data_IF_481146401152
#
_entry.id   IF_481146401152
#
_cell.length_a   1.000
_cell.length_b   1.000
_cell.length_c   1.000
_cell.angle_alpha   90.00
_cell.angle_beta   90.00
_cell.angle_gamma   90.00
#
_symmetry.space_group_name_H-M   'P 1'
#
loop_
_entity.id
_entity.type
_entity.pdbx_description
1 polymer ?
#
# COMPACT_ATOMS: atom_id res chain seq x y z
N UNK A 1 26.65 12.05 20.46
CA UNK A 1 27.15 10.38 21.15
C UNK A 1 28.22 11.09 21.64
N UNK A 2 28.61 10.84 22.99
CA UNK A 2 30.13 10.96 23.53
C UNK A 2 30.65 9.42 23.51
N UNK A 3 31.93 9.10 23.05
CA UNK A 3 32.53 7.93 23.64
C UNK A 3 33.50 7.75 24.58
N UNK A 4 33.61 7.37 25.51
CA UNK A 4 35.55 7.54 26.05
C UNK A 4 35.59 5.75 26.04
N UNK A 5 36.76 6.36 25.79
CA UNK A 5 37.69 4.90 25.08
C UNK A 5 38.94 4.55 26.10
N UNK A 6 37.83 3.63 27.24
CA UNK A 6 38.92 3.35 28.22
C UNK A 6 40.19 2.73 27.89
N UNK A 7 40.55 2.06 26.98
CA UNK A 7 41.94 1.49 26.10
C UNK A 7 42.66 2.67 25.98
N UNK A 8 42.79 3.74 25.30
CA UNK A 8 43.14 4.43 24.85
C UNK A 8 42.77 6.10 25.47
N UNK A 9 42.37 5.86 26.87
CA UNK A 9 42.23 7.03 27.47
C UNK A 9 41.84 8.17 27.16
N UNK A 10 40.92 8.03 25.85
CA UNK A 10 40.87 9.57 25.18
C UNK A 10 39.06 9.66 25.17
N UNK A 11 38.14 10.37 25.11
CA UNK A 11 37.41 10.96 24.77
C UNK A 11 36.97 11.22 23.78
N UNK A 12 36.12 10.66 22.73
CA UNK A 12 35.75 10.95 21.42
C UNK A 12 34.79 11.80 21.45
N UNK A 13 34.34 12.85 20.55
CA UNK A 13 33.13 13.97 20.88
C UNK A 13 32.16 13.18 19.65
N UNK A 14 31.11 13.78 19.22
CA UNK A 14 29.79 13.47 18.54
C UNK A 14 30.44 13.05 16.76
N UNK A 15 31.21 14.31 16.60
CA UNK A 15 31.35 14.09 14.83
C UNK A 15 32.94 13.18 14.58
N UNK A 16 33.65 13.35 15.38
CA UNK A 16 34.53 12.71 15.36
C UNK A 16 34.55 10.91 15.10
N UNK A 17 33.48 10.57 16.30
CA UNK A 17 32.97 9.35 16.42
C UNK A 17 32.33 8.67 14.65
N UNK A 18 31.22 9.74 14.76
CA UNK A 18 30.83 9.45 13.47
C UNK A 18 31.30 9.44 12.41
N UNK A 19 32.56 10.41 11.96
CA UNK A 19 33.26 10.14 11.08
C UNK A 19 34.16 8.78 10.72
N UNK A 20 35.13 8.65 12.02
CA UNK A 20 35.42 7.54 12.20
C UNK A 20 34.44 5.62 11.69
N UNK A 21 33.32 6.11 11.94
CA UNK A 21 32.11 5.03 11.69
C UNK A 21 31.95 4.84 10.72
N UNK A 22 31.41 6.07 9.95
CA UNK A 22 31.61 6.27 8.59
C UNK A 22 32.98 6.16 7.65
N UNK A 23 34.28 6.22 8.02
CA UNK A 23 35.03 6.03 7.48
C UNK A 23 35.26 4.11 7.33
N UNK A 24 34.64 3.73 8.30
CA UNK A 24 35.18 1.90 8.70
C UNK A 24 34.56 1.27 6.98
N UNK A 25 33.94 1.94 6.45
CA UNK A 25 33.66 0.84 5.12
C UNK A 25 32.89 1.90 4.25
N UNK A 26 32.92 1.75 3.27
CA UNK A 26 32.56 1.89 1.98
C UNK A 26 31.12 1.98 1.67
N UNK A 27 30.46 2.89 2.77
CA UNK A 27 28.62 2.56 2.90
C UNK A 27 28.31 3.04 1.13
N UNK A 28 28.78 4.14 0.51
CA UNK A 28 28.06 4.67 -0.76
C UNK A 28 28.45 3.64 -2.04
N UNK A 29 29.39 2.59 -1.55
CA UNK A 29 29.56 1.28 -2.87
C UNK A 29 28.51 0.20 -2.25
N UNK A 30 28.25 0.44 -0.76
CA UNK A 30 27.49 -0.95 -0.17
C UNK A 30 25.83 -0.70 -0.43
N UNK A 31 25.51 0.87 -0.73
CA UNK A 31 24.18 1.28 -0.87
C UNK A 31 23.54 1.61 -2.34
N UNK A 32 24.29 1.19 -3.45
CA UNK A 32 24.60 1.51 -5.16
C UNK A 32 23.20 0.52 -4.99
N UNK A 33 23.12 -0.19 -4.78
CA UNK A 33 22.36 -1.05 -5.70
C UNK A 33 20.33 -1.08 -5.11
N UNK A 34 20.45 0.33 -4.29
CA UNK A 34 19.06 0.49 -3.95
C UNK A 34 18.37 0.44 -5.63
N UNK A 35 17.31 0.15 -5.26
CA UNK A 35 16.32 0.61 -6.67
C UNK A 35 15.43 1.84 -6.01
N UNK A 36 15.24 2.93 -7.20
CA UNK A 36 14.28 3.75 -6.89
C UNK A 36 13.08 3.42 -7.74
N UNK A 37 11.60 3.84 -7.23
CA UNK A 37 10.89 4.09 -7.96
C UNK A 37 10.36 4.75 -9.46
N UNK A 38 11.13 5.92 -9.61
CA UNK A 38 11.44 6.71 -10.70
C UNK A 38 12.68 5.68 -11.93
N UNK A 39 13.52 5.06 -11.41
CA UNK A 39 14.09 4.03 -11.82
C UNK A 39 13.31 2.98 -13.01
N UNK A 40 12.52 2.14 -12.05
CA UNK A 40 11.55 1.34 -12.32
C UNK A 40 10.32 2.05 -13.72
N UNK A 41 9.82 3.75 -13.39
CA UNK A 41 9.22 3.83 -14.23
C UNK A 41 9.73 4.23 -15.68
N UNK A 42 11.23 4.62 -15.38
CA UNK A 42 11.85 5.02 -16.70
C UNK A 42 11.98 3.38 -17.68
N UNK A 43 12.37 2.61 -16.73
CA UNK A 43 12.06 0.50 -17.72
C UNK A 43 11.18 0.43 -18.32
N UNK A 44 9.53 0.86 -17.58
CA UNK A 44 8.48 0.32 -17.79
C UNK A 44 7.87 1.21 -18.99
N UNK A 45 8.34 2.95 -19.31
CA UNK A 45 8.32 3.66 -20.65
C UNK A 45 8.99 3.07 -21.09
N UNK A 46 9.77 2.44 -21.37
CA UNK A 46 11.05 1.86 -22.56
C UNK A 46 10.68 0.83 -23.18
N UNK A 47 10.00 0.16 -22.19
CA UNK A 47 9.44 -1.52 -22.42
C UNK A 47 8.00 -1.66 -22.67
N UNK A 48 6.76 -0.44 -22.56
CA UNK A 48 5.47 -0.96 -22.60
C UNK A 48 5.35 0.67 -23.04
N UNK A 49 5.62 1.74 -23.28
CA UNK A 49 5.53 3.12 -23.48
C UNK A 49 4.54 3.71 -22.42
N UNK A 50 4.59 4.90 -22.11
CA UNK A 50 4.16 6.01 -21.16
C UNK A 50 2.66 5.49 -20.84
N UNK A 51 2.48 5.45 -19.52
CA UNK A 51 0.58 4.88 -19.17
C UNK A 51 0.01 6.41 -18.56
N UNK A 52 -0.77 6.85 -18.53
CA UNK A 52 -1.34 8.07 -17.57
C UNK A 52 -2.84 7.42 -16.93
N UNK A 53 -3.15 8.16 -15.59
CA UNK A 53 -4.00 7.92 -14.97
C UNK A 53 -5.19 7.54 -15.94
N UNK A 54 -5.85 8.97 -16.44
CA UNK A 54 -6.84 9.10 -17.50
C UNK A 54 -6.80 7.67 -18.17
N UNK A 55 -5.81 7.06 -18.83
CA UNK A 55 -6.13 6.27 -19.73
C UNK A 55 -6.36 4.54 -18.89
N UNK A 56 -5.89 4.71 -17.97
CA UNK A 56 -5.74 3.76 -16.56
C UNK A 56 -8.10 3.27 -16.42
N UNK A 57 -8.17 4.78 -15.96
CA UNK A 57 -9.27 5.23 -15.46
C UNK A 57 -10.70 5.00 -16.98
N UNK A 58 -10.14 5.17 -18.23
CA UNK A 58 -11.23 5.24 -19.08
C UNK A 58 -11.25 3.72 -19.46
N UNK A 59 -10.01 2.91 -19.56
CA UNK A 59 -9.72 1.56 -20.05
C UNK A 59 -10.91 0.61 -18.86
N UNK A 60 -10.81 0.94 -17.70
CA UNK A 60 -11.55 0.51 -16.41
C UNK A 60 -13.06 0.97 -16.71
N UNK A 61 -13.18 2.07 -17.00
CA UNK A 61 -15.20 2.75 -17.03
C UNK A 61 -15.24 1.98 -18.65
N UNK A 62 -14.60 1.62 -19.35
CA UNK A 62 -14.84 1.20 -20.61
C UNK A 62 -15.33 -0.26 -20.31
N UNK A 63 -14.36 -1.90 -19.61
CA UNK A 63 -14.30 -2.66 -18.86
C UNK A 63 -16.02 -2.69 -18.17
N UNK A 64 -16.15 -1.37 -17.59
CA UNK A 64 -17.62 -1.84 -16.37
C UNK A 64 -18.69 -1.07 -17.48
N UNK A 65 -18.10 -0.96 -19.08
CA UNK A 65 -19.79 -0.65 -19.56
C UNK A 65 -19.86 0.82 -19.44
N UNK A 66 -19.60 1.51 -18.74
CA UNK A 66 -20.11 2.82 -18.55
C UNK A 66 -19.22 3.94 -19.46
N UNK A 67 -18.41 3.76 -20.39
CA UNK A 67 -17.66 4.32 -21.54
C UNK A 67 -18.16 3.32 -22.65
N UNK A 68 -19.44 3.61 -23.44
CA UNK A 68 -19.55 3.25 -24.92
C UNK A 68 -18.78 3.79 -25.81
N UNK A 69 -17.85 3.76 -26.58
CA UNK A 69 -16.73 3.95 -27.30
C UNK A 69 -17.65 3.99 -29.34
N UNK A 70 -18.68 3.37 -28.91
CA UNK A 70 -19.74 2.97 -30.25
C UNK A 70 -20.36 4.39 -30.97
N UNK A 71 -20.53 5.19 -30.31
CA UNK A 71 -21.35 6.63 -30.47
C UNK A 71 -20.34 7.62 -31.13
N UNK A 72 -18.99 7.48 -31.59
CA UNK A 72 -17.90 8.04 -31.97
C UNK A 72 -18.61 8.13 -33.68
N UNK A 73 -18.82 7.41 -34.72
CA UNK A 73 -19.46 6.97 -35.81
C UNK A 73 -20.99 7.12 -36.16
N UNK A 74 -21.94 7.43 -35.23
CA UNK A 74 -23.18 7.66 -35.70
C UNK A 74 -23.62 9.20 -35.57
N UNK A 75 -23.55 9.68 -36.61
CA UNK A 75 -24.09 11.49 -37.12
C UNK A 75 -25.22 11.30 -36.31
N UNK A 76 -25.30 13.02 -36.13
CA UNK A 76 -26.14 13.68 -35.95
C UNK A 76 -27.69 12.94 -35.43
N UNK A 77 -28.25 13.28 -33.96
CA UNK A 77 -29.11 13.67 -32.92
C UNK A 77 -28.90 14.00 -31.74
N UNK A 78 -29.40 14.97 -30.96
CA UNK A 78 -28.91 15.53 -30.21
C UNK A 78 -29.35 14.86 -29.14
N UNK A 79 -30.08 13.66 -28.57
CA UNK A 79 -30.43 12.99 -27.60
C UNK A 79 -30.14 11.77 -27.17
N UNK A 80 -29.73 12.10 -26.09
CA UNK A 80 -28.67 11.32 -24.94
C UNK A 80 -28.12 12.19 -24.17
N UNK A 81 -28.65 12.55 -23.40
CA UNK A 81 -27.74 13.13 -22.13
C UNK A 81 -27.06 11.98 -21.83
N UNK A 82 -25.32 12.03 -21.46
CA UNK A 82 -24.73 11.20 -20.25
C UNK A 82 -25.58 11.28 -19.41
N UNK A 83 -25.93 10.13 -19.19
CA UNK A 83 -25.87 9.29 -17.95
C UNK A 83 -25.25 9.96 -16.98
N UNK A 84 -25.77 11.00 -15.92
CA UNK A 84 -24.48 11.04 -14.66
C UNK A 84 -24.93 10.06 -13.80
N UNK A 85 -23.52 8.71 -13.94
CA UNK A 85 -23.94 8.06 -13.33
C UNK A 85 -23.90 8.58 -12.06
N UNK A 86 -25.06 8.77 -11.43
CA UNK A 86 -25.40 8.75 -9.65
C UNK A 86 -24.01 8.21 -9.34
N UNK A 87 -23.19 8.74 -8.12
CA UNK A 87 -22.42 7.43 -7.36
C UNK A 87 -22.73 6.90 -6.31
N UNK A 88 -24.00 6.88 -6.02
CA UNK A 88 -24.80 5.72 -4.94
C UNK A 88 -24.85 4.57 -6.41
N UNK A 89 -25.06 4.63 -7.34
CA UNK A 89 -25.13 3.34 -8.35
C UNK A 89 -24.23 2.41 -8.49
N UNK A 90 -23.21 2.73 -7.87
CA UNK A 90 -22.28 1.93 -7.94
C UNK A 90 -22.25 0.82 -6.47
N UNK A 91 -22.76 -0.38 -6.66
CA UNK A 91 -22.89 -1.03 -5.59
C UNK A 91 -21.16 -1.59 -4.70
N UNK A 92 -20.47 -1.63 -5.53
CA UNK A 92 -19.01 -1.89 -4.99
C UNK A 92 -19.00 -0.75 -4.31
N UNK A 93 -19.36 0.75 -3.88
CA UNK A 93 -19.27 1.54 -2.49
C UNK A 93 -19.99 1.18 -2.36
N UNK A 94 -21.22 0.59 -1.55
CA UNK A 94 -21.69 0.18 -0.77
C UNK A 94 -21.55 -0.83 -0.47
N UNK A 95 -20.66 -1.96 -1.12
CA UNK A 95 -20.00 -3.30 -0.40
C UNK A 95 -19.03 -2.72 0.20
N UNK A 96 -18.12 -1.94 -0.06
CA UNK A 96 -17.28 -1.37 0.95
C UNK A 96 -17.31 -0.33 2.10
N UNK A 97 -18.46 0.01 2.44
CA UNK A 97 -19.14 1.04 3.03
C UNK A 97 -18.76 2.20 2.61
N UNK A 98 -18.99 2.68 1.55
CA UNK A 98 -18.81 4.03 1.41
C UNK A 98 -19.95 4.46 0.92
N UNK A 99 -20.77 5.49 1.91
CA UNK A 99 -21.99 6.20 1.79
C UNK A 99 -21.83 7.58 1.00
N UNK A 100 -22.95 8.12 1.05
CA UNK A 100 -23.07 10.09 0.12
C UNK A 100 -22.34 10.48 1.24
N UNK A 101 -22.67 10.56 2.95
CA UNK A 101 -21.97 10.95 3.75
C UNK A 101 -19.97 11.09 3.89
N UNK A 102 -20.08 9.67 3.72
CA UNK A 102 -18.76 9.55 3.51
C UNK A 102 -18.18 10.33 2.77
N UNK A 103 -18.18 9.87 1.25
CA UNK A 103 -17.87 11.19 -0.08
C UNK A 103 -18.31 12.58 0.72
N UNK A 104 -19.26 13.26 0.87
CA UNK A 104 -19.53 14.76 1.05
C UNK A 104 -18.44 15.23 2.53
N UNK A 105 -18.58 14.69 3.42
CA UNK A 105 -18.06 14.50 4.74
C UNK A 105 -16.31 14.46 4.66
N UNK A 106 -15.57 13.50 3.97
CA UNK A 106 -14.75 12.87 4.39
C UNK A 106 -13.97 13.42 3.04
N UNK A 107 -14.30 12.45 1.66
CA UNK A 107 -13.40 12.24 0.70
C UNK A 107 -13.22 13.92 -0.35
N UNK A 108 -14.81 14.17 -0.49
CA UNK A 108 -14.71 16.00 -1.27
C UNK A 108 -13.19 16.66 -0.65
N UNK A 109 -13.56 16.81 0.61
CA UNK A 109 -12.24 17.78 1.42
C UNK A 109 -11.11 17.64 1.45
N UNK A 110 -10.94 15.94 1.25
CA UNK A 110 -9.35 15.55 0.96
C UNK A 110 -9.46 16.15 -0.87
N UNK A 111 -10.12 16.12 -1.55
CA UNK A 111 -9.53 15.77 -3.04
C UNK A 111 -9.51 17.82 -3.21
N UNK A 112 -10.47 18.72 -2.51
CA UNK A 112 -10.58 20.13 -2.89
C UNK A 112 -9.89 20.61 -2.41
N UNK A 113 -9.50 20.43 -0.85
CA UNK A 113 -8.42 21.31 0.21
C UNK A 113 -6.57 20.65 0.30
N UNK A 114 -6.78 19.11 0.10
CA UNK A 114 -6.14 18.36 0.52
C UNK A 114 -5.45 18.24 2.04
N UNK A 115 -6.20 18.21 2.18
CA UNK A 115 -6.36 18.41 3.89
C UNK A 115 -7.51 17.18 4.18
N UNK A 116 -7.02 16.44 5.39
CA UNK A 116 -8.08 15.42 6.26
C UNK A 116 -9.59 16.51 6.41
N UNK A 117 -10.71 16.18 6.13
CA UNK A 117 -11.90 16.47 7.10
C UNK A 117 -12.01 17.00 8.52
N UNK A 118 -12.24 18.21 8.92
CA UNK A 118 -12.13 18.80 10.37
C UNK A 118 -13.46 18.70 10.85
N UNK A 119 -13.76 17.95 11.92
CA UNK A 119 -14.90 17.63 12.45
C UNK A 119 -14.99 18.10 13.92
N UNK A 120 -16.10 18.39 14.82
CA UNK A 120 -15.75 19.02 16.22
C UNK A 120 -16.82 17.91 16.77
N UNK A 121 -17.01 17.80 18.16
CA UNK A 121 -17.93 17.20 19.01
C UNK A 121 -17.42 15.69 19.49
N UNK A 122 -17.73 14.92 20.12
CA UNK A 122 -17.68 13.24 20.47
C UNK A 122 -18.13 12.43 19.97
N UNK A 123 -17.33 11.18 19.25
CA UNK A 123 -18.02 10.47 18.30
C UNK A 123 -19.31 9.39 19.54
N UNK A 124 -19.91 10.19 19.48
CA UNK A 124 -21.56 9.32 20.13
C UNK A 124 -21.63 7.96 18.94
N UNK A 125 -21.27 7.55 18.59
CA UNK A 125 -21.78 6.54 17.89
C UNK A 125 -21.51 5.34 19.03
N UNK A 126 -22.09 4.26 18.65
CA UNK A 126 -21.93 2.83 19.23
C UNK A 126 -20.69 2.15 19.26
N UNK A 127 -19.78 1.80 19.84
CA UNK A 127 -18.89 0.77 19.40
C UNK A 127 -18.92 0.03 18.67
N UNK A 128 -18.03 -0.81 17.59
CA UNK A 128 -17.87 -1.47 16.34
C UNK A 128 -18.68 -2.88 16.83
N UNK A 129 -18.36 -3.94 18.08
CA UNK A 129 -18.81 -4.69 18.30
C UNK A 129 -20.59 -4.48 19.43
N UNK A 130 -20.82 -3.33 19.14
CA UNK A 130 -22.09 -3.24 19.66
C UNK A 130 -23.10 -2.55 18.82
N UNK A 131 -22.32 -1.81 17.44
CA UNK A 131 -23.39 -1.67 16.41
C UNK A 131 -24.24 -2.84 15.81
N UNK A 132 -25.57 -1.71 15.89
CA UNK A 132 -26.65 -2.48 14.79
C UNK A 132 -26.10 -2.75 13.36
N UNK A 133 -25.26 -2.22 13.17
CA UNK A 133 -24.64 -1.74 11.78
C UNK A 133 -23.90 -2.61 11.36
N UNK A 134 -23.66 -3.39 10.59
CA UNK A 134 -21.94 -4.05 9.97
C UNK A 134 -21.15 -3.32 9.87
N UNK A 135 -20.40 -2.31 10.30
CA UNK A 135 -18.83 -1.82 10.15
C UNK A 135 -17.75 -2.58 9.73
N UNK A 136 -16.90 -1.88 9.27
CA UNK A 136 -16.01 -2.39 8.87
C UNK A 136 -15.00 -2.89 9.74
N UNK A 137 -14.66 -3.90 8.94
CA UNK A 137 -13.21 -4.66 10.18
C UNK A 137 -11.93 -3.36 10.95
N UNK A 138 -12.03 -2.11 10.11
CA UNK A 138 -10.76 -1.51 10.69
C UNK A 138 -11.25 -0.50 11.76
N UNK A 139 -12.65 -0.90 11.92
CA UNK A 139 -13.66 0.23 13.30
C UNK A 139 -13.33 -0.83 14.31
N UNK A 140 -12.80 -1.62 14.49
CA UNK A 140 -12.79 -2.29 15.44
C UNK A 140 -10.72 -2.14 16.54
N UNK A 141 -10.57 -1.71 15.39
CA UNK A 141 -8.66 -0.96 15.67
C UNK A 141 -9.13 0.32 15.56
N UNK A 142 -8.36 0.44 17.31
CA UNK A 142 -7.65 1.84 17.64
C UNK A 142 -6.89 2.16 17.54
N UNK A 143 -6.84 3.35 17.26
CA UNK A 143 -4.95 3.88 17.30
C UNK A 143 -4.56 4.25 19.07
N UNK A 144 -3.30 3.45 18.70
CA UNK A 144 -2.47 4.00 20.16
C UNK A 144 -1.97 5.20 20.27
N UNK A 145 -2.01 6.06 21.17
CA UNK A 145 -1.31 6.80 21.52
C UNK A 145 -0.49 7.59 22.61
N UNK A 146 0.85 7.60 22.77
CA UNK A 146 1.42 8.08 23.90
C UNK A 146 0.56 9.02 24.71
N UNK A 147 0.80 8.79 26.32
CA UNK A 147 0.46 9.47 27.21
C UNK A 147 1.47 9.17 28.49
N UNK A 148 1.98 10.46 28.98
CA UNK A 148 2.76 10.55 29.94
C UNK A 148 3.84 10.18 29.33
N UNK A 149 4.04 8.73 28.90
CA UNK A 149 5.67 7.78 28.94
C UNK A 149 6.34 8.28 27.99
N UNK A 150 6.23 8.52 26.73
CA UNK A 150 6.60 9.59 25.83
C UNK A 150 6.09 10.50 24.91
N UNK A 151 6.21 12.06 24.95
CA UNK A 151 5.56 12.88 24.33
C UNK A 151 5.91 12.41 22.83
N UNK A 152 4.11 12.88 22.39
CA UNK A 152 4.18 13.04 21.04
C UNK A 152 5.18 13.84 20.05
N UNK A 153 4.92 13.92 19.15
CA UNK A 153 5.81 14.28 18.06
C UNK A 153 4.65 15.23 17.26
N UNK A 154 5.21 16.60 17.02
CA UNK A 154 4.13 17.56 16.10
C UNK A 154 4.66 17.47 14.60
N UNK A 155 4.29 16.92 13.91
CA UNK A 155 4.11 16.30 12.71
C UNK A 155 4.06 17.55 11.69
N UNK A 156 4.31 18.93 11.83
CA UNK A 156 4.21 19.93 10.97
C UNK A 156 5.67 20.60 11.73
N UNK A 157 5.63 20.92 12.90
CA UNK A 157 6.78 21.92 13.52
C UNK A 157 8.06 20.67 13.35
N UNK A 158 7.77 19.52 13.41
CA UNK A 158 9.00 18.77 13.60
C UNK A 158 8.76 17.63 12.58
N UNK A 159 8.40 17.81 10.94
CA UNK A 159 8.33 16.67 10.20
C UNK A 159 9.78 16.48 9.97
N UNK A 160 11.30 17.64 9.71
CA UNK A 160 12.46 17.04 9.44
C UNK A 160 12.95 15.68 10.44
N UNK A 161 12.21 15.38 11.24
CA UNK A 161 12.57 14.18 11.76
C UNK A 161 12.11 13.00 11.32
N UNK A 162 11.11 13.40 10.52
CA UNK A 162 10.07 12.26 10.98
C UNK A 162 10.16 11.99 9.07
N UNK A 163 10.09 10.33 8.77
CA UNK A 163 9.81 10.17 7.22
C UNK A 163 8.72 8.93 7.09
N UNK A 164 8.27 9.35 5.58
CA UNK A 164 7.34 7.68 5.52
C UNK A 164 7.82 7.36 4.31
N UNK A 165 9.16 6.99 4.22
CA UNK A 165 10.51 6.09 3.52
C UNK A 165 9.84 4.86 3.74
N UNK A 166 9.26 3.54 2.62
CA UNK A 166 9.07 2.24 2.93
C UNK A 166 9.97 1.70 2.13
N UNK A 167 11.21 1.26 2.98
CA UNK A 167 11.53 -0.07 1.87
C UNK A 167 10.80 -1.31 1.68
N UNK A 168 10.72 -1.71 0.21
CA UNK A 168 10.23 -3.06 0.29
C UNK A 168 11.28 -3.75 -0.29
N UNK A 169 10.87 -5.19 -0.32
CA UNK A 169 11.93 -6.37 -0.54
C UNK A 169 12.85 -7.05 0.25
N UNK A 170 13.34 -7.80 0.04
CA UNK A 170 14.29 -8.67 1.02
C UNK A 170 15.57 -7.90 1.79
N UNK A 171 15.24 -8.72 2.67
CA UNK A 171 16.06 -8.03 3.80
C UNK A 171 17.84 -8.98 4.06
N UNK A 172 18.68 -8.25 3.92
CA UNK A 172 19.88 -8.72 3.77
C UNK A 172 20.87 -9.02 5.38
N UNK A 173 21.41 -9.57 5.74
CA UNK A 173 21.95 -9.80 6.98
C UNK A 173 22.37 -9.24 7.78
N UNK A 174 21.79 -9.05 9.09
CA UNK A 174 22.04 -7.94 9.60
C UNK A 174 23.18 -7.82 10.74
N UNK A 175 24.08 -9.36 11.10
CA UNK A 175 24.94 -9.03 11.24
C UNK A 175 26.62 -9.66 10.45
N UNK A 176 25.74 -9.34 9.27
CA UNK A 176 26.98 -9.63 7.85
C UNK A 176 27.26 -8.11 7.47
N UNK A 177 28.42 -7.46 7.93
CA UNK A 177 28.72 -5.62 7.74
C UNK A 177 29.18 -5.77 6.17
N UNK A 178 29.75 -6.76 5.59
CA UNK A 178 30.47 -6.54 4.54
C UNK A 178 29.62 -6.92 3.30
N UNK A 179 28.55 -7.56 3.60
CA UNK A 179 27.34 -8.16 2.12
C UNK A 179 26.90 -6.78 1.73
N UNK A 180 27.00 -6.74 0.19
CA UNK A 180 26.35 -5.58 -0.48
C UNK A 180 24.63 -5.67 0.06
N UNK A 181 24.15 -4.84 0.59
CA UNK A 181 23.24 -4.76 0.90
C UNK A 181 21.61 -4.90 -0.61
N UNK A 182 21.05 -6.10 -0.24
CA UNK A 182 20.24 -6.47 -1.19
C UNK A 182 19.59 -5.21 -1.82
N UNK A 183 19.30 -5.41 -3.33
CA UNK A 183 18.62 -4.45 -3.76
C UNK A 183 17.21 -4.29 -3.55
N UNK A 184 17.01 -2.96 -2.46
CA UNK A 184 15.48 -2.82 -2.18
C UNK A 184 14.70 -1.51 -2.80
N UNK A 185 13.74 -1.88 -2.72
CA UNK A 185 13.16 -0.69 -3.75
C UNK A 185 12.31 0.63 -2.23
N UNK A 186 13.38 1.29 -2.86
CA UNK A 186 12.88 2.78 -1.47
C UNK A 186 11.56 3.48 -2.47
N UNK A 187 10.49 3.59 -1.60
CA UNK A 187 9.48 3.99 -1.56
C UNK A 187 9.78 5.42 -0.84
N UNK A 188 9.27 6.31 -1.14
CA UNK A 188 9.11 7.79 -0.43
C UNK A 188 8.19 7.73 0.57
N UNK A 189 6.67 6.91 0.33
CA UNK A 189 5.61 6.82 1.05
C UNK A 189 5.01 5.55 0.95
N UNK A 190 4.08 5.14 1.95
CA UNK A 190 3.13 4.23 1.26
C UNK A 190 1.97 4.18 0.23
N UNK A 191 1.93 4.99 0.16
CA UNK A 191 0.73 5.83 -0.89
C UNK A 191 0.93 5.76 -2.54
N UNK A 192 0.29 4.74 -3.40
CA UNK A 192 1.15 4.56 -4.42
C UNK A 192 -0.23 4.57 -5.40
N UNK A 193 0.42 5.52 -6.78
CA UNK A 193 -0.79 6.51 -7.25
C UNK A 193 -0.80 4.75 -8.52
N UNK A 194 -2.26 4.68 -9.06
CA UNK A 194 -2.59 3.67 -10.03
C UNK A 194 -1.67 3.75 -11.29
N UNK A 195 -1.37 4.46 -11.89
CA UNK A 195 0.35 4.17 -12.69
C UNK A 195 1.16 3.57 -12.14
N UNK A 196 1.60 3.77 -10.58
CA UNK A 196 3.05 3.45 -10.29
C UNK A 196 2.91 1.73 -9.68
N UNK A 197 1.58 1.30 -9.44
CA UNK A 197 1.14 0.13 -9.05
C UNK A 197 0.72 -0.88 -10.07
N UNK A 198 0.42 -0.52 -11.36
CA UNK A 198 0.19 -1.05 -12.66
C UNK A 198 1.84 -1.76 -13.07
N UNK A 199 2.46 0.28 -13.06
CA UNK A 199 4.53 -0.63 -13.31
C UNK A 199 4.45 -1.66 -12.54
N UNK A 200 4.45 -1.45 -11.39
CA UNK A 200 5.30 -2.59 -10.01
C UNK A 200 4.40 -3.95 -10.67
N UNK A 201 2.88 -4.34 -11.19
CA UNK A 201 2.74 -5.48 -11.21
C UNK A 201 3.36 -6.34 -12.18
N UNK A 202 4.19 -5.30 -13.43
CA UNK A 202 4.39 -5.71 -14.72
C UNK A 202 5.96 -5.45 -14.42
N UNK A 203 6.35 -5.13 -13.10
CA UNK A 203 8.21 -4.92 -13.66
C UNK A 203 8.86 -5.77 -13.70
N UNK A 204 10.41 -6.05 -14.10
CA UNK A 204 10.68 -7.23 -14.54
C UNK A 204 12.52 -6.47 -14.45
N UNK A 205 12.37 -5.01 -13.83
CA UNK A 205 13.36 -4.86 -13.23
C UNK A 205 14.85 -5.11 -12.52
N UNK A 206 15.75 -5.10 -12.77
CA UNK A 206 17.15 -6.15 -12.21
C UNK A 206 16.11 -7.40 -11.66
N UNK A 207 15.18 -8.20 -11.86
CA UNK A 207 14.96 -9.23 -11.58
C UNK A 207 13.75 -9.30 -10.57
N UNK A 208 13.18 -7.79 -10.38
CA UNK A 208 12.49 -7.64 -9.89
C UNK A 208 11.37 -7.92 -10.28
N UNK A 209 10.39 -8.98 -9.47
CA UNK A 209 9.21 -9.58 -10.29
C UNK A 209 7.93 -8.98 -9.56
N UNK A 210 6.92 -9.02 -9.37
CA UNK A 210 5.67 -9.15 -8.71
C UNK A 210 4.60 -10.28 -8.67
N UNK A 211 3.50 -10.77 -7.97
CA UNK A 211 2.49 -12.27 -7.78
C UNK A 211 1.38 -11.21 -6.86
N UNK A 212 0.23 -10.98 -8.20
CA UNK A 212 -1.10 -10.27 -7.84
C UNK A 212 -1.64 -11.61 -7.16
N UNK A 213 -2.14 -11.36 -5.82
CA UNK A 213 -3.17 -12.89 -5.63
C UNK A 213 -4.43 -12.00 -5.01
N UNK A 214 -5.51 -12.63 -5.44
CA UNK A 214 -6.79 -12.38 -5.25
C UNK A 214 -7.24 -12.40 -3.89
N UNK A 215 -7.73 -11.70 -3.41
CA UNK A 215 -8.40 -11.53 -1.94
C UNK A 215 -9.85 -12.16 -1.89
N UNK A 216 -10.43 -12.80 -3.02
CA UNK A 216 -11.99 -12.74 -2.96
C UNK A 216 -11.98 -14.10 -2.87
N UNK A 217 -13.58 -15.03 -2.57
CA UNK A 217 -13.74 -16.46 -2.33
C UNK A 217 -15.54 -15.97 -3.02
N UNK A 218 -15.48 -17.56 -3.57
CA UNK A 218 -16.99 -17.73 -3.91
C UNK A 218 -17.80 -17.74 -2.80
N UNK A 219 -19.35 -16.49 -3.28
CA UNK A 219 -20.30 -16.50 -2.37
C UNK A 219 -20.84 -17.39 -1.93
N UNK A 220 -21.55 -18.78 -2.84
CA UNK A 220 -22.04 -19.96 -2.89
C UNK A 220 -21.43 -20.71 -1.40
N UNK A 221 -20.07 -20.41 -1.07
CA UNK A 221 -19.88 -21.05 0.48
C UNK A 221 -19.91 -19.76 1.17
N UNK A 222 -20.73 -18.85 1.56
CA UNK A 222 -21.19 -17.89 2.70
C UNK A 222 -19.96 -17.73 3.55
N UNK A 223 -20.52 -17.39 4.68
CA UNK A 223 -19.37 -17.01 5.91
C UNK A 223 -18.50 -17.88 5.92
N UNK A 224 -18.74 -19.42 5.84
CA UNK A 224 -17.83 -20.79 5.96
C UNK A 224 -16.58 -20.88 5.10
N UNK A 225 -16.83 -20.02 4.10
CA UNK A 225 -15.78 -19.86 2.98
C UNK A 225 -14.74 -18.86 3.63
N UNK A 226 -14.56 -18.14 4.22
CA UNK A 226 -13.62 -17.29 5.05
C UNK A 226 -12.57 -17.66 4.74
N UNK A 227 -12.64 -18.99 6.26
CA UNK A 227 -11.48 -19.89 6.69
C UNK A 227 -10.12 -20.48 5.22
N UNK A 228 -11.28 -21.17 4.46
CA UNK A 228 -10.19 -22.06 3.17
C UNK A 228 -9.93 -20.60 3.19
N UNK A 229 -10.63 -19.84 2.42
CA UNK A 229 -10.18 -18.42 1.62
C UNK A 229 -8.86 -17.85 1.72
N UNK A 230 -8.96 -17.66 3.51
CA UNK A 230 -7.55 -17.12 4.19
C UNK A 230 -6.28 -18.25 4.04
N UNK A 231 -6.52 -19.62 4.34
CA UNK A 231 -5.73 -20.31 4.05
C UNK A 231 -4.95 -20.43 2.41
N UNK A 232 -5.91 -20.32 1.93
CA UNK A 232 -5.47 -20.38 0.17
C UNK A 232 -4.58 -19.27 0.04
N UNK A 233 -5.22 -17.97 0.69
CA UNK A 233 -4.55 -16.82 0.31
C UNK A 233 -3.15 -16.78 1.05
N UNK A 234 -2.97 -17.47 1.93
CA UNK A 234 -1.91 -17.73 2.94
C UNK A 234 -0.56 -18.32 1.97
N UNK A 235 -1.51 -19.65 1.36
CA UNK A 235 -0.71 -21.03 0.85
C UNK A 235 0.39 -19.97 -0.69
N UNK A 236 -0.76 -19.28 -1.35
CA UNK A 236 -0.39 -18.70 -2.54
C UNK A 236 0.92 -17.79 -2.13
N UNK A 237 0.77 -16.71 -0.83
CA UNK A 237 1.81 -15.85 -0.26
C UNK A 237 3.07 -16.74 -0.24
N UNK A 238 3.29 -18.10 0.54
CA UNK A 238 3.99 -18.81 0.79
C UNK A 238 5.05 -19.22 -0.55
N UNK A 239 3.69 -19.42 -1.33
CA UNK A 239 4.47 -20.40 -2.40
C UNK A 239 5.55 -19.22 -3.35
N UNK A 240 4.54 -17.60 -3.73
CA UNK A 240 5.25 -16.68 -4.19
C UNK A 240 6.35 -16.58 -3.63
N UNK A 241 6.49 -16.21 -2.13
CA UNK A 241 8.21 -16.19 -1.65
C UNK A 241 8.85 -17.26 -1.82
N UNK A 242 8.25 -18.47 -1.83
CA UNK A 242 9.56 -19.83 -2.40
C UNK A 242 10.00 -19.53 -3.41
N UNK A 243 8.83 -18.91 -4.86
CA UNK A 243 9.44 -18.86 -6.32
C UNK A 243 10.20 -17.98 -6.35
N UNK A 244 10.44 -16.71 -5.62
CA UNK A 244 11.43 -16.01 -5.19
C UNK A 244 10.90 -14.59 -5.74
N UNK A 245 9.42 -14.41 -5.78
CA UNK A 245 8.96 -12.86 -6.15
C UNK A 245 9.31 -11.84 -5.02
N UNK A 246 9.76 -10.84 -5.29
CA UNK A 246 10.06 -9.79 -4.27
C UNK A 246 8.96 -8.65 -4.15
N UNK A 247 7.66 -8.79 -4.60
CA UNK A 247 7.00 -8.17 -4.11
C UNK A 247 5.23 -9.17 -4.07
N UNK A 248 4.54 -9.23 -3.18
CA UNK A 248 2.97 -9.68 -3.45
C UNK A 248 2.02 -8.80 -3.29
N UNK A 249 1.24 -8.45 -4.11
CA UNK A 249 0.23 -7.74 -4.50
C UNK A 249 -0.87 -8.21 -4.31
N UNK A 250 -1.47 -8.06 -2.87
CA UNK A 250 -2.95 -8.58 -2.39
C UNK A 250 -4.21 -7.65 -3.20
N UNK A 251 -5.17 -8.19 -4.19
CA UNK A 251 -5.90 -7.32 -4.81
C UNK A 251 -7.58 -7.78 -4.37
N UNK A 252 -8.32 -7.05 -3.77
CA UNK A 252 -10.02 -7.35 -4.30
C UNK A 252 -10.54 -6.78 -5.31
N UNK A 253 -10.11 -6.58 -6.12
CA UNK A 253 -10.31 -5.99 -8.01
C UNK A 253 -11.52 -7.32 -8.24
N UNK A 254 -11.27 -8.22 -8.16
CA UNK A 254 -12.17 -9.11 -8.73
C UNK A 254 -13.37 -9.74 -8.42
N UNK A 255 -13.95 -8.37 -7.13
CA UNK A 255 -15.38 -8.56 -6.49
C UNK A 255 -16.03 -8.39 -7.76
N UNK A 256 -17.06 -9.31 -7.77
CA UNK A 256 -18.09 -9.16 -8.53
C UNK A 256 -19.55 -9.85 -7.72
N UNK A 257 -20.72 -10.61 -8.34
CA UNK A 257 -22.14 -10.91 -7.59
C UNK A 257 -21.91 -12.33 -7.33
N UNK A 258 -21.00 -13.02 -7.93
CA UNK A 258 -20.53 -14.69 -7.52
C UNK A 258 -19.26 -14.81 -6.17
N UNK A 259 -18.41 -13.25 -6.33
CA UNK A 259 -17.04 -13.48 -5.64
C UNK A 259 -17.44 -12.17 -4.66
N UNK A 260 -16.95 -12.83 -3.25
CA UNK A 260 -17.24 -11.89 -2.42
C UNK A 260 -15.43 -11.43 -1.86
N UNK A 261 -15.02 -10.14 -1.27
CA UNK A 261 -13.60 -9.70 -1.06
C UNK A 261 -13.35 -10.31 0.61
N UNK A 262 -12.35 -10.49 0.66
CA UNK A 262 -11.88 -10.90 2.00
C UNK A 262 -11.06 -9.37 2.59
N UNK A 263 -12.08 -9.06 3.74
CA UNK A 263 -11.46 -8.02 4.37
C UNK A 263 -10.00 -7.61 4.24
N UNK A 264 -9.48 -6.32 3.61
CA UNK A 264 -7.92 -6.33 3.23
C UNK A 264 -6.61 -6.28 4.32
N UNK A 265 -7.27 -5.49 5.38
CA UNK A 265 -6.33 -5.93 6.54
C UNK A 265 -6.40 -7.22 7.38
N UNK A 266 -7.70 -8.02 7.39
CA UNK A 266 -7.23 -9.81 7.32
C UNK A 266 -6.56 -10.29 6.82
N UNK A 267 -6.84 -9.70 5.73
CA UNK A 267 -5.71 -10.85 4.53
C UNK A 267 -3.93 -10.63 4.58
N UNK A 268 -3.81 -9.48 4.84
CA UNK A 268 -2.47 -8.79 4.94
C UNK A 268 -2.18 -9.20 6.38
N UNK A 269 -2.95 -8.95 7.57
CA UNK A 269 -2.39 -9.54 8.66
C UNK A 269 -2.13 -11.13 8.87
N UNK A 270 -2.89 -11.77 8.24
CA UNK A 270 -3.42 -13.36 8.22
C UNK A 270 -1.96 -13.77 7.24
N UNK A 271 -1.53 -13.14 5.90
CA UNK A 271 -0.71 -13.45 4.71
C UNK A 271 1.25 -13.03 5.61
N UNK A 272 1.24 -11.80 6.21
CA UNK A 272 2.14 -11.45 6.98
C UNK A 272 2.58 -12.27 8.20
N UNK A 273 1.68 -12.58 9.11
CA UNK A 273 1.96 -13.70 10.04
C UNK A 273 2.19 -14.76 9.48
N UNK A 274 1.72 -15.52 8.48
CA UNK A 274 1.96 -16.75 7.78
C UNK A 274 3.71 -16.51 7.66
N UNK A 275 4.33 -15.30 6.82
CA UNK A 275 5.19 -15.63 6.26
C UNK A 275 6.28 -15.70 7.46
N UNK A 276 5.73 -14.59 8.33
CA UNK A 276 6.89 -14.81 9.46
C UNK A 276 7.08 -16.35 10.01
N UNK A 277 5.73 -17.22 10.56
CA UNK A 277 5.79 -18.19 11.15
C UNK A 277 7.20 -19.27 9.87
N UNK A 278 6.62 -19.23 8.30
CA UNK A 278 7.20 -19.85 7.61
C UNK A 278 8.82 -19.19 7.26
N UNK A 279 9.80 -20.00 8.02
CA UNK A 279 11.29 -19.67 7.33
C UNK A 279 11.09 -19.09 6.22
N UNK A 280 11.02 -18.33 5.38
CA UNK A 280 11.57 -18.01 3.99
C UNK A 280 13.24 -18.60 4.18
N UNK A 281 14.08 -19.36 3.84
CA UNK A 281 15.04 -19.77 3.80
C UNK A 281 16.17 -19.02 2.57
#
# INVERSE_FOLDING_TARGET
MLLVDTLNKKIEEDEDLKYRIATTRPYKKLTHNRVYLDQIRKDDVLSHGAITNEYIIKKHLQSQGVLDTRIERRAKTPTNRKRDLVLHSDRRLMLFSFTPDTFSIILVPMISEKKEALGSMGNDAALACLSEYSPLLSNYFQQLFAQVTNPPIDPFREQIVMSLRCPIGPESNLLDPDQELDSRLLLDQPVLSLVDLEILKRTSYKRWSSKTIDIVYPHRHGAKGLLPALDRICSEACAAALDGYQIIILSDRNVDKDMIPVASILALGAVHQCLIKQPSS
#
